data_IF_651612403412
#
_entry.id   IF_651612403412
#
_cell.length_a   1.000
_cell.length_b   1.000
_cell.length_c   1.000
_cell.angle_alpha   90.00
_cell.angle_beta   90.00
_cell.angle_gamma   90.00
#
_symmetry.space_group_name_H-M   'P 1'
#
loop_
_entity.id
_entity.type
_entity.pdbx_description
1 polymer ?
#
# COMPACT_ATOMS: atom_id res chain seq x y z
N UNK A 1 -13.05 17.52 -2.31
CA UNK A 1 -12.53 16.22 -3.36
C UNK A 1 -10.91 16.85 -3.26
N UNK A 2 -9.83 15.71 -3.75
CA UNK A 2 -8.53 16.23 -4.28
C UNK A 2 -8.81 15.31 -5.64
N UNK A 3 -8.74 16.05 -6.81
CA UNK A 3 -8.86 15.52 -7.85
C UNK A 3 -7.06 15.56 -8.92
N UNK A 4 -6.19 14.27 -9.18
CA UNK A 4 -5.07 14.19 -9.45
C UNK A 4 -5.50 14.78 -11.23
N UNK A 5 -4.12 15.23 -11.39
CA UNK A 5 -4.03 16.24 -13.10
C UNK A 5 -3.66 14.83 -13.59
N UNK A 6 -4.29 14.67 -15.19
CA UNK A 6 -4.25 14.14 -15.72
C UNK A 6 -2.57 12.90 -16.14
N UNK A 7 -1.10 14.12 -15.97
CA UNK A 7 -0.11 13.37 -16.04
C UNK A 7 0.26 12.77 -14.86
N UNK A 8 -0.85 12.90 -13.94
CA UNK A 8 -0.24 12.02 -12.67
C UNK A 8 -0.85 10.33 -13.11
N UNK A 9 -1.76 9.79 -13.71
CA UNK A 9 -2.31 8.85 -14.26
C UNK A 9 -1.51 8.47 -15.03
N UNK A 10 -0.64 8.90 -16.22
CA UNK A 10 0.14 8.18 -17.07
C UNK A 10 1.57 7.79 -15.85
N UNK A 11 2.05 8.99 -15.02
CA UNK A 11 3.08 8.59 -14.23
C UNK A 11 2.51 7.14 -13.62
N UNK A 12 1.45 6.62 -12.99
CA UNK A 12 1.04 5.70 -12.00
C UNK A 12 1.18 4.77 -13.22
N UNK A 13 0.62 4.80 -14.52
CA UNK A 13 1.10 3.68 -15.50
C UNK A 13 1.77 3.58 -16.18
N UNK A 14 3.05 4.62 -16.19
CA UNK A 14 4.56 3.87 -15.85
C UNK A 14 5.00 3.30 -15.20
N UNK A 15 4.58 3.59 -13.84
CA UNK A 15 5.03 2.97 -12.73
C UNK A 15 4.74 1.26 -12.79
N UNK A 16 3.44 1.13 -13.30
CA UNK A 16 2.75 0.12 -13.23
C UNK A 16 3.30 -1.47 -14.23
N UNK A 17 4.11 -0.47 -15.45
CA UNK A 17 4.67 -1.03 -16.27
C UNK A 17 6.37 -1.52 -16.16
N UNK A 18 6.75 -0.92 -15.15
CA UNK A 18 8.21 -1.33 -14.48
C UNK A 18 7.94 -2.63 -14.14
N UNK A 19 9.46 -3.12 -14.15
CA UNK A 19 9.50 -5.07 -13.90
C UNK A 19 9.60 -4.70 -12.17
N UNK A 20 8.79 -5.44 -11.30
CA UNK A 20 8.60 -6.19 -10.22
C UNK A 20 10.62 -6.04 -9.68
N UNK A 21 10.81 -5.21 -8.80
CA UNK A 21 11.95 -5.30 -8.48
C UNK A 21 11.82 -6.13 -6.26
N UNK A 22 10.61 -6.67 -6.18
CA UNK A 22 10.96 -7.10 -5.10
C UNK A 22 10.93 -6.35 -3.77
N UNK A 23 10.95 -4.74 -4.24
CA UNK A 23 10.90 -4.02 -3.13
C UNK A 23 9.63 -4.07 -1.76
N UNK A 24 10.05 -3.93 -0.68
CA UNK A 24 9.68 -4.34 0.43
C UNK A 24 9.47 -2.91 1.54
N UNK A 25 8.27 -2.54 1.48
CA UNK A 25 8.15 -1.40 2.24
C UNK A 25 6.56 -1.74 3.48
N UNK A 26 7.47 -1.31 4.91
CA UNK A 26 5.98 -1.57 5.80
C UNK A 26 5.97 0.44 5.90
N UNK A 27 5.01 0.26 6.39
CA UNK A 27 4.08 0.93 7.16
C UNK A 27 3.47 0.73 8.30
N UNK A 28 3.45 2.39 9.08
CA UNK A 28 2.05 1.46 10.37
C UNK A 28 1.05 1.35 9.68
N UNK A 29 0.04 0.62 10.10
CA UNK A 29 -1.22 0.20 9.85
C UNK A 29 -2.40 1.87 10.33
N UNK A 30 -1.55 2.59 11.16
CA UNK A 30 -2.44 4.38 11.66
C UNK A 30 -2.08 4.98 10.22
N UNK A 31 -1.38 4.58 9.22
CA UNK A 31 -1.28 5.69 8.28
C UNK A 31 -2.42 5.66 7.36
N UNK A 32 -2.70 6.74 6.68
CA UNK A 32 -3.31 7.03 5.85
C UNK A 32 -3.50 6.20 4.33
N UNK A 33 -2.24 5.62 4.15
CA UNK A 33 -2.17 4.80 2.78
C UNK A 33 -2.31 3.25 3.69
N UNK A 34 -3.05 2.94 4.72
CA UNK A 34 -3.03 1.84 4.85
C UNK A 34 -4.27 1.23 3.75
N UNK A 35 -4.40 1.01 2.99
CA UNK A 35 -5.35 0.60 2.09
C UNK A 35 -5.96 -0.66 1.50
N UNK A 36 -5.83 -1.92 2.67
CA UNK A 36 -5.76 -3.05 2.79
C UNK A 36 -7.10 -3.31 2.65
N UNK A 37 -7.76 -4.04 2.22
CA UNK A 37 -9.54 -4.23 2.63
C UNK A 37 -10.11 -2.86 2.32
N UNK A 38 -9.49 -2.08 1.36
CA UNK A 38 -10.25 -0.78 1.06
C UNK A 38 -10.13 -0.48 -0.73
N UNK A 39 -9.09 -0.21 -1.21
CA UNK A 39 -9.02 -0.49 -2.34
C UNK A 39 -7.88 -1.29 -3.11
N UNK A 40 -7.15 -2.10 -1.44
CA UNK A 40 -6.03 -3.56 -2.24
C UNK A 40 -6.99 -4.67 -1.58
N UNK A 41 -6.84 -5.74 -2.15
CA UNK A 41 -7.73 -7.19 -1.33
C UNK A 41 -6.75 -7.31 -0.73
N UNK A 42 -8.25 -8.72 -0.13
CA UNK A 42 -7.89 -8.64 1.46
C UNK A 42 -8.19 -8.43 2.50
N UNK A 43 -8.13 -9.08 3.75
CA UNK A 43 -9.03 -8.30 4.84
C UNK A 43 -8.45 -6.95 5.22
N UNK A 44 -9.14 -6.37 6.31
CA UNK A 44 -8.96 -4.84 6.14
C UNK A 44 -8.16 -4.95 7.72
N UNK A 45 -6.95 -4.39 7.88
CA UNK A 45 -6.01 -4.42 8.60
C UNK A 45 -6.31 -3.28 9.15
N UNK A 46 -6.58 -3.87 10.64
CA UNK A 46 -7.03 -2.50 11.77
C UNK A 46 -6.31 -1.32 12.11
N UNK A 47 -6.45 -0.14 11.91
CA UNK A 47 -5.84 1.28 11.68
C UNK A 47 -5.08 1.64 13.57
N UNK A 48 -4.69 0.15 14.22
CA UNK A 48 -4.22 0.65 15.03
C UNK A 48 -2.54 0.94 15.48
N UNK A 49 -1.60 1.54 15.97
CA UNK A 49 -0.46 1.79 16.83
C UNK A 49 0.43 0.56 16.26
N UNK A 50 0.28 -0.63 17.07
CA UNK A 50 0.50 -1.70 16.91
C UNK A 50 0.90 -2.50 15.52
N UNK A 51 -0.04 -2.12 14.96
CA UNK A 51 -0.08 -2.87 13.76
C UNK A 51 1.08 -2.28 12.68
N UNK A 52 1.15 -3.12 11.61
CA UNK A 52 1.80 -2.51 10.33
C UNK A 52 1.70 -2.92 9.35
N UNK A 53 1.39 -2.59 8.32
CA UNK A 53 1.40 -3.58 6.70
C UNK A 53 2.55 -3.50 6.15
N UNK A 54 3.14 -4.84 5.28
CA UNK A 54 4.15 -4.49 4.29
C UNK A 54 3.29 -4.52 2.94
N UNK A 55 4.09 -3.93 2.49
CA UNK A 55 4.07 -4.21 0.89
C UNK A 55 5.26 -4.69 0.01
N UNK A 56 4.93 -5.47 -0.58
CA UNK A 56 5.99 -5.79 -2.00
C UNK A 56 5.78 -5.46 -3.30
N UNK A 57 5.89 -4.48 -3.92
CA UNK A 57 5.92 -4.27 -5.42
C UNK A 57 4.27 -3.51 -4.92
N UNK A 58 4.18 -3.04 -4.12
CA UNK A 58 2.74 -2.27 -3.96
C UNK A 58 1.42 -3.46 -3.41
N UNK A 59 1.51 -4.84 -3.29
CA UNK A 59 0.82 -5.93 -3.26
C UNK A 59 1.04 -6.43 -1.57
N UNK A 60 0.17 -6.08 -0.77
CA UNK A 60 -0.10 -6.51 0.51
C UNK A 60 0.47 -8.01 1.10
N UNK A 61 1.20 -7.69 2.09
CA UNK A 61 1.33 -9.34 2.36
C UNK A 61 0.20 -9.79 3.45
N UNK A 62 -0.06 -11.18 3.42
CA UNK A 62 -0.76 -11.52 4.17
C UNK A 62 -0.75 -11.82 5.92
N UNK A 63 0.49 -11.54 6.16
CA UNK A 63 0.97 -11.27 7.73
C UNK A 63 1.04 -9.55 7.87
N UNK A 64 0.20 -9.39 8.80
CA UNK A 64 0.26 -8.37 9.92
C UNK A 64 1.42 -8.33 10.81
N UNK A 65 2.30 -7.69 10.41
CA UNK A 65 3.05 -7.58 11.54
C UNK A 65 3.05 -6.58 13.04
N UNK A 66 3.78 -6.91 14.05
CA UNK A 66 3.21 -6.04 15.19
C UNK A 66 4.46 -5.02 15.04
N UNK A 67 3.93 -4.01 14.85
CA UNK A 67 5.01 -2.80 14.90
C UNK A 67 5.98 -3.25 17.00
N UNK A 68 7.24 -4.18 16.81
CA UNK A 68 7.95 -4.46 18.05
C UNK A 68 8.49 -2.77 18.70
#
# INVERSE_FOLDING_TARGET
>A
EQYAVPEALDALRAVRKQDRTGERITISAADPLNLVGVVLPGPRVPSLMTNAVSYVDGVPEEATAALA
#
